data_IF_152024467563
#
_entry.id   IF_152024467563
#
_cell.length_a   1.000
_cell.length_b   1.000
_cell.length_c   1.000
_cell.angle_alpha   90.00
_cell.angle_beta   90.00
_cell.angle_gamma   90.00
#
_symmetry.space_group_name_H-M   'P 1'
#
loop_
_entity.id
_entity.type
_entity.pdbx_description
1 polymer ?
#
# COMPACT_ATOMS: atom_id res chain seq x y z
N UNK A 1 1.97 -23.57 -14.18
CA UNK A 1 1.82 -23.22 -12.93
C UNK A 1 2.27 -21.57 -12.70
N UNK A 2 0.99 -20.51 -12.62
CA UNK A 2 1.95 -19.04 -11.86
C UNK A 2 2.92 -19.29 -10.82
N UNK A 3 2.91 -19.79 -10.30
CA UNK A 3 4.16 -20.25 -9.28
C UNK A 3 5.64 -20.12 -9.63
N UNK A 4 5.58 -20.22 -11.33
CA UNK A 4 7.13 -20.78 -11.84
C UNK A 4 7.73 -19.43 -12.60
N UNK A 5 6.21 -18.64 -12.41
CA UNK A 5 6.94 -17.85 -13.56
C UNK A 5 7.37 -16.15 -12.46
N UNK A 6 8.42 -15.57 -13.87
CA UNK A 6 8.71 -14.42 -13.09
C UNK A 6 7.67 -13.48 -12.88
N UNK A 7 6.57 -13.17 -12.99
CA UNK A 7 5.35 -12.46 -12.80
C UNK A 7 5.10 -11.58 -14.04
N UNK A 8 4.62 -10.10 -14.11
CA UNK A 8 4.61 -9.42 -14.99
C UNK A 8 3.37 -9.21 -16.15
N UNK A 9 2.41 -10.08 -15.49
CA UNK A 9 1.20 -10.91 -16.26
C UNK A 9 -0.01 -10.21 -15.61
N UNK A 10 -1.39 -10.05 -16.38
CA UNK A 10 -2.19 -9.97 -15.83
C UNK A 10 -3.02 -11.67 -15.48
N UNK A 11 -3.18 -12.24 -14.39
CA UNK A 11 -4.03 -13.36 -13.97
C UNK A 11 -5.55 -12.91 -13.94
N UNK A 12 -6.36 -13.01 -14.78
CA UNK A 12 -8.02 -13.22 -14.92
C UNK A 12 -8.63 -13.90 -13.95
N UNK A 13 -8.76 -14.15 -12.89
CA UNK A 13 -9.67 -14.76 -12.18
C UNK A 13 -10.89 -14.74 -12.12
N UNK A 14 -11.95 -16.25 -11.51
CA UNK A 14 -13.23 -15.61 -11.46
C UNK A 14 -13.35 -14.94 -9.47
N UNK A 15 -14.31 -14.18 -9.47
CA UNK A 15 -14.61 -13.95 -8.08
C UNK A 15 -13.91 -14.61 -6.81
N UNK A 16 -14.04 -15.81 -6.53
CA UNK A 16 -13.65 -16.77 -5.96
C UNK A 16 -12.59 -16.92 -5.73
N UNK A 17 -12.27 -16.96 -6.66
CA UNK A 17 -10.47 -17.49 -7.40
C UNK A 17 -9.63 -16.44 -6.59
N UNK A 18 -10.52 -14.78 -7.59
CA UNK A 18 -9.29 -13.86 -7.10
C UNK A 18 -9.10 -13.48 -5.77
N UNK A 19 -9.98 -13.97 -4.73
CA UNK A 19 -10.20 -13.60 -3.21
C UNK A 19 -8.80 -14.17 -2.70
N UNK A 20 -9.04 -15.72 -3.04
CA UNK A 20 -8.15 -16.60 -2.24
C UNK A 20 -7.17 -16.62 -2.86
N UNK A 21 -6.39 -16.51 -4.63
CA UNK A 21 -5.59 -16.49 -4.72
C UNK A 21 -5.01 -15.39 -4.47
N UNK A 22 -5.48 -14.00 -4.48
CA UNK A 22 -4.76 -12.84 -4.66
C UNK A 22 -3.92 -12.82 -3.07
N UNK A 23 -4.67 -12.84 -2.19
CA UNK A 23 -4.08 -12.77 -0.74
C UNK A 23 -2.26 -14.11 -0.74
N UNK A 24 -3.04 -15.47 -1.62
CA UNK A 24 -1.67 -16.23 -1.87
C UNK A 24 -0.23 -15.63 -2.36
N UNK A 25 -0.86 -14.82 -3.56
CA UNK A 25 0.31 -13.99 -4.37
C UNK A 25 0.95 -12.97 -3.64
N UNK A 26 0.33 -11.92 -2.55
CA UNK A 26 0.35 -10.39 -1.85
C UNK A 26 1.17 -11.28 -0.74
N UNK A 27 1.04 -12.12 -0.28
CA UNK A 27 1.43 -13.08 0.99
C UNK A 27 3.11 -13.15 0.49
N UNK A 28 3.13 -14.25 -0.85
CA UNK A 28 4.16 -14.31 -1.43
C UNK A 28 5.23 -13.56 -1.74
N UNK A 29 4.61 -12.09 -1.93
CA UNK A 29 5.29 -10.97 -1.91
C UNK A 29 5.94 -9.96 -1.33
N UNK A 30 5.62 -10.74 0.27
CA UNK A 30 6.22 -9.97 1.46
C UNK A 30 4.52 -9.80 2.43
N UNK A 31 3.88 -8.58 2.38
CA UNK A 31 2.86 -8.32 3.02
C UNK A 31 1.71 -7.49 2.65
N UNK A 32 0.57 -8.33 3.13
CA UNK A 32 -0.83 -7.89 2.64
C UNK A 32 -0.79 -6.26 2.43
N UNK A 33 0.07 -5.74 3.12
CA UNK A 33 -0.27 -3.83 3.02
C UNK A 33 1.01 -3.96 2.04
N UNK A 34 1.45 -4.23 0.91
CA UNK A 34 1.98 -3.67 -0.11
C UNK A 34 1.10 -4.43 -1.56
N UNK A 35 0.26 -4.66 -0.82
CA UNK A 35 -1.24 -4.58 -1.92
C UNK A 35 -2.41 -3.76 -2.38
N UNK A 36 -2.06 -2.95 -3.62
CA UNK A 36 -3.42 -2.41 -4.05
C UNK A 36 -4.77 -2.91 -4.54
N UNK A 37 -5.75 -2.34 -4.40
CA UNK A 37 -6.97 -2.76 -4.96
C UNK A 37 -7.57 -1.71 -5.74
N UNK A 38 -7.87 -2.15 -6.77
CA UNK A 38 -8.27 -1.19 -7.70
C UNK A 38 -9.75 -1.61 -8.85
N UNK A 39 -10.98 -1.26 -8.41
CA UNK A 39 -12.09 -1.87 -9.37
C UNK A 39 -12.32 -0.30 -10.13
N UNK A 40 -12.44 -0.85 -11.56
CA UNK A 40 -12.31 -0.48 -12.89
C UNK A 40 -13.75 -0.63 -13.86
N UNK A 41 -14.60 0.50 -14.23
CA UNK A 41 -15.38 -0.09 -14.95
C UNK A 41 -14.98 -0.34 -16.33
N UNK A 42 -15.76 -0.90 -17.27
CA UNK A 42 -15.01 -1.54 -18.48
C UNK A 42 -15.53 -0.12 -19.73
N UNK A 43 -15.70 0.82 -19.09
CA UNK A 43 -15.89 2.20 -19.96
C UNK A 43 -14.19 3.07 -19.59
N UNK A 44 -13.75 2.26 -18.36
CA UNK A 44 -12.10 2.98 -17.93
C UNK A 44 -12.84 4.76 -17.22
N UNK A 45 -13.91 4.74 -17.10
CA UNK A 45 -14.62 6.52 -16.43
C UNK A 45 -14.48 6.21 -14.79
N UNK A 46 -15.00 5.43 -14.41
CA UNK A 46 -15.61 4.72 -12.85
C UNK A 46 -14.32 3.93 -12.30
N UNK A 47 -13.73 4.61 -11.04
CA UNK A 47 -12.52 3.63 -10.45
C UNK A 47 -12.80 3.80 -9.11
N UNK A 48 -13.16 2.73 -8.39
CA UNK A 48 -12.73 2.64 -6.79
C UNK A 48 -11.57 2.24 -6.81
N UNK A 49 -10.70 2.44 -5.47
CA UNK A 49 -9.56 2.35 -5.08
C UNK A 49 -9.30 1.84 -3.60
N UNK A 50 -9.38 0.99 -2.91
CA UNK A 50 -8.82 0.21 -1.78
C UNK A 50 -7.69 -0.25 -1.35
N UNK A 51 -7.15 -0.21 0.03
CA UNK A 51 -6.39 -0.99 0.64
C UNK A 51 -7.01 -3.10 0.72
N UNK A 52 -6.00 -3.65 0.12
CA UNK A 52 -6.44 -5.12 -0.20
C UNK A 52 -6.71 -5.52 1.05
N UNK A 53 -6.67 -5.27 2.66
CA UNK A 53 -6.12 -5.82 3.78
C UNK A 53 -7.41 -5.24 4.54
N UNK A 54 -8.30 -6.02 5.41
CA UNK A 54 -9.22 -5.86 6.10
C UNK A 54 -9.13 -5.10 7.62
N UNK A 55 -9.86 -4.64 8.34
CA UNK A 55 -9.98 -3.71 9.20
C UNK A 55 -9.33 -3.79 10.27
N UNK A 56 -8.20 -4.97 9.99
CA UNK A 56 -6.91 -5.12 11.73
C UNK A 56 -7.38 -5.03 12.36
N UNK A 57 -8.39 -5.80 12.97
CA UNK A 57 -9.06 -5.56 14.37
C UNK A 57 -8.35 -6.35 15.06
N UNK A 58 -7.05 -6.80 15.23
CA UNK A 58 -6.17 -7.25 16.51
C UNK A 58 -6.18 -5.99 16.83
N UNK A 59 -5.18 -5.67 15.74
CA UNK A 59 -4.56 -4.01 16.34
C UNK A 59 -5.24 -2.68 16.86
N UNK A 60 -6.28 -2.68 16.12
CA UNK A 60 -7.33 -1.79 16.82
C UNK A 60 -7.93 -2.08 18.04
N UNK A 61 -7.84 -3.50 18.57
CA UNK A 61 -7.78 -3.61 19.80
C UNK A 61 -6.99 -3.75 21.25
N UNK A 62 -5.52 -3.38 20.27
CA UNK A 62 -4.53 -2.85 21.19
C UNK A 62 -4.60 -1.55 21.24
N UNK A 63 -4.97 -0.46 20.65
CA UNK A 63 -4.80 0.77 20.35
C UNK A 63 -6.47 1.42 21.50
N UNK A 64 -7.60 0.59 21.19
CA UNK A 64 -8.32 0.79 22.34
C UNK A 64 -7.73 0.49 23.71
N UNK A 65 -6.85 0.01 23.70
CA UNK A 65 -6.14 -0.27 25.57
C UNK A 65 -5.11 1.24 25.61
N UNK A 66 -4.65 2.08 24.23
CA UNK A 66 -4.08 3.27 24.80
C UNK A 66 -2.31 2.57 24.13
N UNK A 67 -2.10 1.20 23.81
CA UNK A 67 -0.92 0.67 23.37
C UNK A 67 -0.67 1.08 21.58
N UNK A 68 0.50 1.51 21.26
CA UNK A 68 0.76 1.73 20.21
C UNK A 68 1.29 0.73 19.27
N UNK A 69 0.68 0.82 18.23
CA UNK A 69 0.62 -0.28 17.05
C UNK A 69 1.61 0.05 15.97
N UNK A 70 1.73 -0.87 15.17
CA UNK A 70 2.89 -0.72 13.88
C UNK A 70 2.13 -1.45 12.68
N UNK A 71 0.91 -0.68 12.39
CA UNK A 71 0.21 -1.10 11.21
C UNK A 71 0.53 -0.40 10.04
N UNK A 72 0.61 -1.25 9.11
CA UNK A 72 1.58 -0.78 7.49
C UNK A 72 0.32 0.15 6.75
N UNK A 73 0.53 1.46 6.53
CA UNK A 73 -0.40 2.44 6.46
C UNK A 73 -0.33 2.26 4.65
N UNK A 74 0.96 2.08 4.06
CA UNK A 74 1.11 1.58 2.68
C UNK A 74 -0.14 1.57 1.86
N UNK A 75 -0.89 0.63 1.64
CA UNK A 75 -1.64 0.27 1.19
C UNK A 75 -2.99 1.26 1.55
N UNK A 76 -3.07 1.53 2.13
CA UNK A 76 -4.32 2.78 2.39
C UNK A 76 -3.64 4.03 1.55
N UNK A 77 -2.73 4.09 1.84
CA UNK A 77 -1.71 5.72 1.13
C UNK A 77 -1.87 5.17 -0.20
N UNK A 78 -2.06 4.08 -0.81
CA UNK A 78 -1.92 3.59 -1.68
C UNK A 78 -3.39 4.07 -3.02
N UNK A 79 -4.54 3.49 -1.98
CA UNK A 79 -5.75 3.81 -2.35
C UNK A 79 -5.91 5.49 -2.45
N UNK A 80 -5.76 6.33 -1.80
CA UNK A 80 -5.67 7.59 -2.20
C UNK A 80 -4.87 8.07 -2.96
N UNK A 81 -3.52 7.64 -3.23
CA UNK A 81 -3.22 8.01 -4.57
C UNK A 81 -3.45 7.64 -5.98
N UNK A 82 -4.08 6.40 -5.89
CA UNK A 82 -4.51 5.84 -6.69
C UNK A 82 -5.86 6.78 -7.45
N UNK A 83 -7.00 7.55 -6.26
CA UNK A 83 -7.81 7.79 -6.39
C UNK A 83 -7.34 9.12 -7.22
N UNK A 84 -6.74 9.74 -6.50
CA UNK A 84 -6.49 11.08 -6.94
C UNK A 84 -5.52 10.97 -8.22
N UNK A 85 -5.09 10.19 -8.67
CA UNK A 85 -4.36 10.32 -10.27
C UNK A 85 -5.26 9.94 -11.22
N UNK A 86 -6.45 9.04 -10.48
CA UNK A 86 -7.26 8.98 -11.39
C UNK A 86 -8.03 10.01 -11.69
N UNK A 87 -8.93 10.61 -10.76
CA UNK A 87 -9.24 12.22 -10.65
C UNK A 87 -8.13 13.79 -11.78
N UNK A 88 -7.12 12.91 -11.25
CA UNK A 88 -6.21 14.04 -12.02
C UNK A 88 -6.33 13.87 -13.58
N UNK A 89 -6.60 12.59 -13.83
CA UNK A 89 -6.64 12.16 -15.67
C UNK A 89 -7.69 12.73 -16.10
N UNK A 90 -8.67 12.56 -15.33
CA UNK A 90 -10.14 12.68 -15.57
C UNK A 90 -10.63 14.15 -15.39
N UNK A 91 -9.32 15.11 -14.92
CA UNK A 91 -9.50 16.66 -15.20
C UNK A 91 -8.12 17.31 -15.82
N UNK A 92 -7.30 16.32 -16.39
CA UNK A 92 -6.12 16.62 -17.18
C UNK A 92 -5.16 17.58 -16.16
N UNK A 93 -5.33 17.23 -14.36
CA UNK A 93 -4.62 18.16 -13.67
C UNK A 93 -3.09 17.40 -13.19
N UNK A 94 -2.43 17.65 -14.01
CA UNK A 94 -0.94 17.11 -13.98
C UNK A 94 -0.04 17.29 -12.66
N UNK A 95 -0.32 18.09 -11.94
CA UNK A 95 -0.02 18.86 -11.02
C UNK A 95 -0.33 17.43 -9.61
N UNK A 96 -1.72 17.20 -9.41
CA UNK A 96 -2.61 16.21 -8.67
C UNK A 96 -1.88 14.61 -9.02
N UNK A 97 -1.70 14.52 -9.98
CA UNK A 97 -1.47 13.18 -10.65
C UNK A 97 0.47 13.35 -9.91
N UNK A 98 0.95 14.34 -10.46
CA UNK A 98 2.20 14.98 -10.29
C UNK A 98 2.54 14.40 -8.39
N UNK A 99 2.14 14.80 -7.57
CA UNK A 99 1.80 14.49 -6.27
C UNK A 99 1.29 13.33 -5.89
N UNK A 100 0.58 12.68 -6.32
CA UNK A 100 0.19 10.92 -6.06
C UNK A 100 1.39 10.37 -6.53
N UNK A 101 2.27 10.16 -7.62
CA UNK A 101 3.16 9.95 -7.87
C UNK A 101 4.32 9.96 -6.93
N UNK A 102 4.67 11.25 -6.78
CA UNK A 102 5.46 11.48 -5.45
C UNK A 102 5.74 10.74 -4.32
N UNK A 103 4.36 10.79 -3.96
CA UNK A 103 4.00 10.45 -2.71
C UNK A 103 3.79 8.61 -2.19
N UNK A 104 4.00 7.87 -3.49
CA UNK A 104 3.83 6.62 -3.84
C UNK A 104 5.76 6.22 -3.66
N UNK A 105 6.43 7.13 -4.40
CA UNK A 105 7.85 6.86 -4.39
C UNK A 105 8.43 7.68 -3.49
N UNK A 106 8.17 8.10 -2.23
CA UNK A 106 8.76 8.67 -0.82
C UNK A 106 8.04 7.15 -0.30
N UNK A 107 7.20 6.85 -0.26
CA UNK A 107 6.73 5.66 0.63
C UNK A 107 7.78 4.34 0.28
N UNK A 108 8.11 4.38 -0.98
CA UNK A 108 8.80 3.23 -1.14
C UNK A 108 10.14 3.68 -1.13
N UNK A 109 10.98 4.57 -1.24
CA UNK A 109 11.73 5.54 -0.84
C UNK A 109 12.62 5.53 0.70
N UNK A 110 11.21 5.60 1.66
CA UNK A 110 11.47 5.27 2.84
C UNK A 110 11.65 3.55 3.89
N UNK A 111 10.99 2.77 2.63
CA UNK A 111 11.32 1.55 3.51
C UNK A 111 12.67 0.93 2.52
N UNK A 112 13.26 1.10 1.81
CA UNK A 112 14.45 1.19 1.56
C UNK A 112 15.66 1.94 1.73
N UNK A 113 15.30 2.93 2.78
CA UNK A 113 16.18 3.55 3.87
C UNK A 113 15.89 2.95 5.03
N UNK A 114 15.16 1.79 4.83
CA UNK A 114 15.26 1.13 6.49
C UNK A 114 14.14 2.03 7.15
N UNK A 115 13.22 2.58 7.05
CA UNK A 115 12.25 3.37 7.60
C UNK A 115 10.82 2.19 7.54
N UNK A 116 10.70 1.49 8.37
CA UNK A 116 9.61 0.14 7.39
C UNK A 116 8.80 0.07 8.74
N UNK A 117 7.58 -0.54 8.74
CA UNK A 117 6.58 -1.29 9.95
C UNK A 117 6.63 -2.47 10.19
N UNK A 118 6.08 -3.30 11.14
CA UNK A 118 6.83 -4.43 11.86
C UNK A 118 6.81 -5.68 11.06
N UNK A 119 5.61 -5.37 9.87
CA UNK A 119 4.99 -6.32 9.10
C UNK A 119 6.29 -6.14 8.34
N UNK A 120 6.64 -5.50 7.63
CA UNK A 120 7.95 -5.60 6.79
C UNK A 120 9.51 -5.96 7.10
N UNK A 121 9.67 -5.08 8.68
CA UNK A 121 10.80 -5.69 9.42
C UNK A 121 11.29 -6.84 9.68
N UNK A 122 10.28 -8.05 10.02
CA UNK A 122 10.17 -9.36 10.13
C UNK A 122 10.27 -10.17 9.04
N UNK A 123 10.29 -9.41 7.49
CA UNK A 123 10.30 -10.21 6.56
C UNK A 123 12.20 -10.23 6.09
N UNK A 124 13.04 -9.03 6.95
CA UNK A 124 14.45 -8.55 6.39
C UNK A 124 15.26 -9.79 7.47
N UNK A 125 14.22 -9.84 9.17
CA UNK A 125 14.98 -10.32 10.13
C UNK A 125 14.45 -10.09 11.17
N UNK A 126 15.11 -10.91 12.29
CA UNK A 126 13.83 -10.88 13.59
C UNK A 126 13.97 -9.56 14.10
N UNK A 127 15.30 -9.01 14.15
CA UNK A 127 16.02 -7.65 15.35
C UNK A 127 15.94 -6.87 14.14
N UNK A 128 15.13 -6.94 12.72
CA UNK A 128 15.23 -5.42 12.32
C UNK A 128 14.03 -4.51 13.19
N UNK A 129 14.40 -3.28 13.83
CA UNK A 129 14.20 -1.52 14.02
C UNK A 129 13.01 -1.42 13.35
N UNK A 130 11.90 -1.29 13.43
CA UNK A 130 10.90 -0.82 13.27
C UNK A 130 10.38 0.26 13.68
N UNK A 131 9.20 1.23 12.61
CA UNK A 131 8.43 2.07 13.83
C UNK A 131 7.19 2.08 13.51
N UNK A 132 6.29 2.77 14.96
CA UNK A 132 5.35 2.58 14.98
C UNK A 132 4.42 3.27 13.59
N UNK A 133 2.57 3.12 13.43
CA UNK A 133 2.45 3.67 12.61
C UNK A 133 2.50 4.85 12.64
N UNK A 134 2.02 5.60 13.76
CA UNK A 134 2.66 7.44 13.67
C UNK A 134 3.84 7.47 13.22
N UNK A 135 5.38 7.33 13.75
CA UNK A 135 6.11 7.58 13.18
C UNK A 135 6.47 7.36 11.52
N UNK A 136 6.06 6.05 11.58
CA UNK A 136 6.13 6.07 9.76
C UNK A 136 5.47 6.43 8.91
N UNK A 137 4.28 7.42 9.78
CA UNK A 137 4.05 8.40 8.97
C UNK A 137 4.16 9.51 9.11
N UNK A 138 4.58 10.20 9.86
CA UNK A 138 5.81 11.15 10.31
C UNK A 138 6.89 11.29 9.29
N UNK A 139 7.67 10.05 9.19
CA UNK A 139 8.80 9.79 8.55
C UNK A 139 8.20 10.39 6.76
N UNK A 140 7.41 9.91 6.38
CA UNK A 140 6.71 10.41 5.40
C UNK A 140 6.50 11.16 4.99
N UNK A 141 5.66 12.21 6.10
CA UNK A 141 5.34 13.56 5.87
C UNK A 141 6.46 14.34 5.80
N UNK A 142 7.22 14.03 6.30
CA UNK A 142 8.97 14.81 6.16
C UNK A 142 9.62 14.17 5.06
N UNK A 143 9.29 13.38 4.86
CA UNK A 143 10.33 12.99 3.13
C UNK A 143 9.63 13.47 1.87
N UNK A 144 8.27 13.86 2.06
CA UNK A 144 7.11 14.38 1.43
C UNK A 144 7.60 15.47 0.87
N UNK A 145 7.56 16.53 2.25
CA UNK A 145 8.02 17.77 2.48
C UNK A 145 9.17 18.52 1.69
N UNK A 146 10.44 17.35 1.93
CA UNK A 146 11.44 17.42 0.97
C UNK A 146 11.76 17.27 -0.57
N UNK A 147 10.43 16.64 -1.02
CA UNK A 147 10.67 16.51 -2.29
C UNK A 147 9.76 17.10 -3.08
N UNK A 148 8.74 17.96 -2.34
CA UNK A 148 7.58 19.03 -2.78
C UNK A 148 8.19 20.29 -2.89
N UNK A 149 9.31 20.39 -1.99
CA UNK A 149 9.85 22.03 -1.75
C UNK A 149 11.20 21.96 -3.00
#
# INVERSE_FOLDING_TARGET
>A
CAMKWSGKYVWACKNYDGDVQSDTVAQGFGSLGLMTSVLMTPDGKTVEAEAAHGTVTRHYREHQKGKQTSTNPIASIFAWTRGLAHRGKLDGNNELIKFSNTLEKVCVASVEKGHMTKDLAILINRDAKYQTTTEFLETINSNLKKELN
#
